data_IF_463069472594
#
_entry.id   IF_463069472594
#
_cell.length_a   1.000
_cell.length_b   1.000
_cell.length_c   1.000
_cell.angle_alpha   90.00
_cell.angle_beta   90.00
_cell.angle_gamma   90.00
#
_symmetry.space_group_name_H-M   'P 1'
#
loop_
_entity.id
_entity.type
_entity.pdbx_description
1 polymer ?
#
# COMPACT_ATOMS: atom_id res chain seq x y z
N UNK A 1 -17.04 -20.24 6.91
CA UNK A 1 -15.51 -19.25 6.31
C UNK A 1 -15.83 -17.70 6.93
N UNK A 2 -14.40 -17.13 6.34
CA UNK A 2 -14.20 -16.20 7.23
C UNK A 2 -13.91 -15.16 6.03
N UNK A 3 -14.60 -14.11 5.97
CA UNK A 3 -13.98 -12.96 5.10
C UNK A 3 -13.40 -11.78 5.76
N UNK A 4 -12.28 -11.22 5.15
CA UNK A 4 -11.56 -10.12 5.52
C UNK A 4 -11.60 -9.04 4.50
N UNK A 5 -11.81 -7.77 4.83
CA UNK A 5 -11.71 -6.65 4.24
C UNK A 5 -11.00 -5.36 4.71
N UNK A 6 -10.25 -5.45 3.76
CA UNK A 6 -9.34 -4.21 3.90
C UNK A 6 -9.71 -2.99 3.49
N UNK A 7 -10.10 -1.75 3.94
CA UNK A 7 -10.60 -0.58 2.91
C UNK A 7 -9.72 0.20 3.02
N UNK A 8 -8.88 0.32 1.77
CA UNK A 8 -8.02 1.35 1.78
C UNK A 8 -8.10 2.89 1.21
N UNK A 9 -7.24 3.50 1.44
CA UNK A 9 -7.59 4.57 0.61
C UNK A 9 -8.13 5.27 -1.01
N UNK A 10 -7.44 4.22 -1.44
CA UNK A 10 -7.78 3.95 -2.94
C UNK A 10 -8.46 2.71 -3.42
N UNK A 11 -7.96 1.29 -2.97
CA UNK A 11 -8.54 0.33 -3.31
C UNK A 11 -8.97 -0.30 -2.24
N UNK A 12 -10.51 -1.22 -2.01
CA UNK A 12 -10.94 -2.08 -1.32
C UNK A 12 -10.52 -3.28 -1.47
N UNK A 13 -9.65 -4.39 -0.97
CA UNK A 13 -9.54 -5.67 -0.82
C UNK A 13 -10.16 -6.55 -0.48
N UNK A 14 -10.54 -7.80 -0.26
CA UNK A 14 -11.28 -8.62 -0.07
C UNK A 14 -10.41 -9.98 0.31
N UNK A 15 -10.21 -11.07 1.29
CA UNK A 15 -10.00 -12.14 1.26
C UNK A 15 -11.33 -13.11 1.95
N UNK A 16 -11.35 -13.97 1.27
CA UNK A 16 -11.78 -15.14 1.67
C UNK A 16 -11.11 -16.48 2.17
N UNK A 17 -11.19 -16.81 3.42
CA UNK A 17 -10.51 -17.93 4.14
C UNK A 17 -11.56 -19.24 4.10
N UNK A 18 -10.94 -20.41 3.96
CA UNK A 18 -9.47 -20.88 3.71
C UNK A 18 -9.35 -20.58 2.21
N UNK A 19 -10.38 -20.12 1.00
CA UNK A 19 -10.21 -20.75 0.04
C UNK A 19 -8.94 -19.42 -0.66
N UNK A 20 -8.69 -18.11 0.14
CA UNK A 20 -7.45 -17.46 0.04
C UNK A 20 -8.17 -16.67 -1.59
N UNK A 21 -9.21 -16.72 -1.80
CA UNK A 21 -9.82 -16.42 -2.71
C UNK A 21 -9.92 -14.56 -2.77
N UNK A 22 -8.95 -13.66 -3.47
CA UNK A 22 -8.59 -12.23 -3.50
C UNK A 22 -9.97 -11.52 -4.32
N UNK A 23 -10.08 -10.45 -4.18
CA UNK A 23 -11.11 -9.18 -4.91
C UNK A 23 -10.28 -7.94 -4.86
N UNK A 24 -10.21 -7.00 -5.41
CA UNK A 24 -10.22 -5.61 -5.08
C UNK A 24 -11.25 -5.11 -6.19
N UNK A 25 -11.49 -3.97 -5.52
CA UNK A 25 -12.81 -2.97 -6.42
C UNK A 25 -12.22 -1.59 -5.93
N UNK A 26 -13.08 -0.08 -6.42
CA UNK A 26 -13.08 0.89 -5.53
C UNK A 26 -14.49 1.18 -4.80
N UNK A 27 -15.24 0.42 -5.28
CA UNK A 27 -16.60 0.50 -4.59
C UNK A 27 -17.31 -0.94 -3.54
N UNK A 28 -17.55 -0.11 -2.62
CA UNK A 28 -18.10 -0.99 -1.12
C UNK A 28 -19.37 -1.88 -1.61
N UNK A 29 -20.36 -0.89 -2.80
CA UNK A 29 -21.02 -1.90 -2.89
C UNK A 29 -21.43 -2.61 -3.69
N UNK A 30 -19.97 -2.78 -4.52
CA UNK A 30 -19.83 -4.27 -5.36
C UNK A 30 -19.49 -5.47 -4.24
N UNK A 31 -19.27 -5.40 -3.05
CA UNK A 31 -19.04 -6.41 -2.29
C UNK A 31 -19.95 -7.00 -1.88
N UNK A 32 -20.45 -8.02 -2.58
CA UNK A 32 -21.44 -8.71 -2.22
C UNK A 32 -21.97 -9.44 -1.49
N UNK A 33 -22.42 -8.77 0.21
CA UNK A 33 -22.51 -9.65 1.56
C UNK A 33 -23.31 -10.44 1.51
N UNK A 34 -23.15 -11.78 0.94
CA UNK A 34 -23.62 -12.58 1.16
C UNK A 34 -23.73 -13.18 2.82
N UNK A 35 -23.83 -11.96 3.67
CA UNK A 35 -23.26 -12.21 5.25
C UNK A 35 -23.73 -14.11 5.90
N UNK A 36 -24.91 -14.13 5.43
CA UNK A 36 -24.93 -15.92 5.84
C UNK A 36 -24.10 -17.20 5.13
N UNK A 37 -23.12 -16.57 4.44
CA UNK A 37 -21.89 -17.47 3.93
C UNK A 37 -21.15 -17.17 4.97
N UNK A 38 -20.46 -16.32 5.71
CA UNK A 38 -19.26 -16.00 6.32
C UNK A 38 -19.88 -16.64 8.15
N UNK A 39 -18.66 -17.22 9.00
CA UNK A 39 -18.73 -17.17 10.00
C UNK A 39 -18.63 -16.12 10.99
N UNK A 40 -17.47 -15.28 10.51
CA UNK A 40 -17.03 -14.11 10.41
C UNK A 40 -16.12 -13.09 9.57
N UNK A 41 -16.56 -11.49 9.39
CA UNK A 41 -16.42 -10.67 8.83
C UNK A 41 -15.37 -10.17 9.45
N UNK A 42 -13.86 -9.87 8.97
CA UNK A 42 -12.57 -8.61 9.67
C UNK A 42 -12.59 -7.43 8.78
N UNK A 43 -12.68 -6.49 9.23
CA UNK A 43 -13.09 -5.34 8.83
C UNK A 43 -11.65 -4.56 8.88
N UNK A 44 -10.62 -3.98 8.13
CA UNK A 44 -9.76 -3.41 8.48
C UNK A 44 -9.41 -1.89 7.73
N UNK A 45 -8.74 -1.01 7.46
CA UNK A 45 -8.09 -0.08 6.97
C UNK A 45 -8.46 1.42 6.85
N UNK A 46 -8.06 2.59 6.88
CA UNK A 46 -7.88 4.03 6.97
C UNK A 46 -9.49 4.30 6.86
N UNK A 47 -10.10 4.07 6.16
CA UNK A 47 -11.78 4.33 5.49
C UNK A 47 -13.02 3.25 6.30
N UNK A 48 -12.46 2.46 6.89
CA UNK A 48 -12.89 1.06 7.31
C UNK A 48 -14.47 2.13 8.48
N UNK A 49 -13.91 2.96 9.00
CA UNK A 49 -14.83 3.80 10.28
C UNK A 49 -16.13 4.21 9.09
N UNK A 50 -15.99 5.11 8.09
CA UNK A 50 -16.80 5.71 7.67
C UNK A 50 -17.47 5.06 7.00
N UNK A 51 -17.21 3.53 6.45
CA UNK A 51 -18.13 2.52 5.88
C UNK A 51 -18.79 1.90 6.51
N UNK A 52 -18.62 1.16 7.80
CA UNK A 52 -18.94 0.47 8.49
C UNK A 52 -20.25 0.60 9.46
N UNK A 53 -20.43 2.31 9.78
CA UNK A 53 -21.75 3.31 10.37
C UNK A 53 -23.08 2.90 9.43
N UNK A 54 -22.68 2.57 8.56
CA UNK A 54 -23.39 2.82 7.02
C UNK A 54 -23.96 1.38 6.77
N UNK A 55 -24.10 0.16 7.56
CA UNK A 55 -23.98 -1.34 7.32
C UNK A 55 -24.62 -2.05 8.22
N UNK A 56 -25.62 -2.36 8.53
CA UNK A 56 -25.64 -3.83 9.76
C UNK A 56 -25.35 -5.02 9.25
N UNK A 57 -24.26 -5.36 9.89
CA UNK A 57 -23.41 -6.48 9.06
C UNK A 57 -23.53 -7.42 10.81
N UNK A 58 -23.68 -8.89 10.64
CA UNK A 58 -23.40 -9.57 12.10
C UNK A 58 -22.02 -9.88 12.33
N UNK A 59 -21.77 -10.26 13.41
CA UNK A 59 -20.40 -10.51 14.02
C UNK A 59 -19.25 -9.83 12.98
N UNK A 60 -19.16 -8.42 13.32
CA UNK A 60 -18.15 -7.62 12.60
C UNK A 60 -17.31 -7.86 13.43
N UNK A 61 -15.81 -7.90 13.95
CA UNK A 61 -14.26 -7.55 14.00
C UNK A 61 -13.85 -6.53 13.81
N UNK A 62 -13.93 -5.61 13.96
CA UNK A 62 -13.33 -4.50 13.83
C UNK A 62 -11.22 -4.18 14.00
N UNK A 63 -10.73 -4.49 12.76
CA UNK A 63 -9.11 -3.79 13.89
C UNK A 63 -9.83 -2.44 13.84
N UNK A 64 -8.72 -1.88 14.45
CA UNK A 64 -8.41 -0.05 15.26
C UNK A 64 -7.47 0.17 15.00
N UNK A 65 -6.57 -0.30 14.63
CA UNK A 65 -4.99 0.14 13.87
C UNK A 65 -4.99 -0.55 12.69
N UNK A 66 -5.08 0.04 11.39
CA UNK A 66 -4.45 -0.62 10.33
C UNK A 66 -2.88 -0.94 10.83
N UNK A 67 -2.01 -0.08 10.79
CA UNK A 67 -0.68 -0.32 10.90
C UNK A 67 0.21 -1.22 11.40
N UNK A 68 -1.19 -2.02 12.86
CA UNK A 68 -1.07 -2.94 13.52
C UNK A 68 -1.17 -4.23 12.60
N UNK A 69 -2.33 -4.33 11.85
CA UNK A 69 -2.95 -5.34 11.05
C UNK A 69 -1.49 -5.81 10.19
N UNK A 70 -1.07 -4.48 9.48
CA UNK A 70 -0.18 -4.50 8.23
C UNK A 70 1.28 -5.29 8.86
N UNK A 71 1.72 -4.86 10.57
CA UNK A 71 2.73 -5.35 10.65
C UNK A 71 2.71 -6.99 10.85
N UNK A 72 1.10 -7.37 11.50
CA UNK A 72 1.16 -8.74 12.14
C UNK A 72 0.63 -9.27 10.54
N UNK A 73 0.16 -8.78 9.28
CA UNK A 73 0.47 -9.82 7.78
C UNK A 73 1.33 -10.00 7.42
N UNK A 74 2.47 -8.73 7.33
CA UNK A 74 3.71 -9.10 6.79
C UNK A 74 4.76 -9.99 7.66
N UNK A 75 4.44 -9.81 9.44
CA UNK A 75 5.19 -10.65 10.02
C UNK A 75 4.58 -12.27 10.10
N UNK A 76 3.41 -12.58 9.43
CA UNK A 76 2.95 -14.03 9.22
C UNK A 76 3.29 -14.15 7.99
N UNK A 77 3.36 -13.42 6.50
CA UNK A 77 3.84 -14.09 5.66
C UNK A 77 5.21 -14.08 5.15
N UNK A 78 6.30 -13.48 6.44
CA UNK A 78 7.25 -13.36 6.39
C UNK A 78 7.94 -14.73 7.88
N UNK A 79 7.06 -15.59 7.47
CA UNK A 79 7.15 -16.67 8.37
C UNK A 79 8.08 -15.81 10.15
N UNK A 80 8.17 -14.57 10.62
CA UNK A 80 8.91 -14.39 11.70
C UNK A 80 8.28 -13.23 12.56
N UNK A 81 9.00 -13.44 13.97
CA UNK A 81 8.42 -12.29 14.64
C UNK A 81 9.56 -10.73 14.78
N UNK A 82 10.87 -11.39 14.24
CA UNK A 82 11.20 -9.85 14.07
C UNK A 82 11.95 -9.89 12.76
N UNK A 83 11.35 -8.30 11.88
CA UNK A 83 11.35 -7.87 10.96
C UNK A 83 10.51 -6.43 10.48
N UNK A 84 10.94 -5.49 9.66
CA UNK A 84 10.14 -4.79 8.92
C UNK A 84 9.47 -4.73 7.93
N UNK A 85 8.50 -4.01 8.06
CA UNK A 85 7.19 -4.29 6.90
C UNK A 85 6.99 -2.75 6.14
N UNK A 86 7.03 -3.32 5.11
CA UNK A 86 6.60 -1.59 3.86
C UNK A 86 4.98 -2.05 3.54
N UNK A 87 4.87 -1.15 3.79
CA UNK A 87 3.04 -1.31 3.53
C UNK A 87 3.38 0.05 1.79
N UNK A 88 2.98 -0.54 0.50
CA UNK A 88 2.38 -0.04 -0.62
C UNK A 88 1.24 0.29 -0.71
N UNK A 89 0.59 0.92 -0.21
CA UNK A 89 -0.19 1.80 -0.32
C UNK A 89 -0.63 2.83 -1.63
N UNK A 90 -1.97 3.70 -0.47
CA UNK A 90 -2.03 5.30 -1.25
C UNK A 90 -1.12 5.76 -0.74
N UNK A 91 -0.02 5.60 0.34
CA UNK A 91 0.96 6.04 1.04
C UNK A 91 1.59 4.90 1.44
N UNK A 92 2.81 4.95 2.01
CA UNK A 92 3.75 4.23 1.89
C UNK A 92 4.59 4.15 3.80
N UNK A 93 4.01 3.64 4.37
CA UNK A 93 4.29 3.39 6.12
C UNK A 93 5.29 1.98 6.32
N UNK A 94 6.02 2.61 7.04
CA UNK A 94 6.95 1.34 7.46
C UNK A 94 6.82 0.92 9.13
N UNK A 95 6.80 -0.15 9.59
CA UNK A 95 6.68 -0.82 10.42
C UNK A 95 7.48 -1.77 10.91
N UNK A 96 8.29 -1.64 12.55
CA UNK A 96 8.99 -2.71 12.74
C UNK A 96 8.06 -3.54 13.34
N UNK A 97 8.68 -5.24 13.75
CA UNK A 97 8.05 -6.02 14.35
C UNK A 97 8.85 -6.29 14.99
N UNK A 98 8.67 -6.50 16.56
CA UNK A 98 9.79 -7.18 17.60
C UNK A 98 9.30 -7.63 18.82
N UNK A 99 9.22 -9.37 19.02
CA UNK A 99 8.63 -10.12 20.09
C UNK A 99 6.97 -9.77 20.09
N UNK A 100 6.28 -9.93 19.30
CA UNK A 100 4.60 -9.15 19.48
C UNK A 100 4.53 -7.84 19.01
N UNK A 101 5.38 -6.93 19.41
CA UNK A 101 5.23 -5.62 19.52
C UNK A 101 5.02 -4.96 17.82
N UNK A 102 4.02 -3.90 17.36
CA UNK A 102 4.44 -3.79 16.55
C UNK A 102 4.18 -2.14 16.88
N UNK A 103 5.59 -1.08 15.78
CA UNK A 103 5.79 -0.06 15.96
C UNK A 103 6.05 0.67 14.38
N UNK A 104 5.42 1.57 14.39
CA UNK A 104 5.25 2.84 13.32
C UNK A 104 7.09 3.29 13.28
N UNK A 105 7.28 3.20 12.11
CA UNK A 105 8.98 3.66 12.06
C UNK A 105 9.09 5.37 11.57
N UNK A 106 8.13 5.25 9.90
CA UNK A 106 7.79 6.23 9.16
C UNK A 106 6.74 6.00 8.53
N UNK A 107 6.26 7.28 7.74
CA UNK A 107 5.66 6.80 6.21
C UNK A 107 6.13 8.12 5.47
N UNK A 108 5.64 7.85 4.67
CA UNK A 108 5.60 8.63 3.19
C UNK A 108 3.96 8.88 2.37
N UNK A 109 3.80 10.04 2.49
CA UNK A 109 2.67 9.93 1.54
C UNK A 109 2.89 9.72 -0.40
N UNK A 110 4.21 9.02 -0.30
CA UNK A 110 4.48 8.88 -1.89
C UNK A 110 3.91 7.13 -1.87
N UNK A 111 3.69 7.01 -3.01
CA UNK A 111 2.91 6.06 -3.24
C UNK A 111 1.65 5.62 -4.06
N UNK A 112 1.04 4.38 -4.30
CA UNK A 112 -0.23 4.54 -5.64
C UNK A 112 -0.67 5.71 -5.91
N UNK A 113 -1.41 6.40 -4.89
CA UNK A 113 -2.18 7.64 -4.85
C UNK A 113 -0.68 8.64 -5.32
N UNK A 114 0.06 8.94 -5.08
CA UNK A 114 1.37 9.47 -6.29
C UNK A 114 1.18 9.18 -7.55
N UNK A 115 1.39 7.88 -7.85
CA UNK A 115 1.47 7.16 -9.07
C UNK A 115 0.71 7.70 -9.89
N UNK A 116 -0.94 7.66 -9.18
CA UNK A 116 -2.40 8.26 -9.66
C UNK A 116 -2.56 9.25 -10.01
N UNK A 117 -1.71 10.21 -9.29
CA UNK A 117 -2.39 11.29 -9.47
C UNK A 117 -1.68 12.22 -10.62
N UNK A 118 0.11 11.96 -10.57
CA UNK A 118 1.13 12.07 -11.59
C UNK A 118 0.26 11.65 -12.80
N UNK A 119 0.02 10.53 -13.17
CA UNK A 119 -0.28 9.69 -13.88
C UNK A 119 -1.59 10.76 -14.86
N UNK A 120 -2.29 10.96 -13.86
CA UNK A 120 -3.57 11.58 -14.30
C UNK A 120 -3.21 12.94 -14.94
N UNK A 121 -2.31 13.62 -13.91
CA UNK A 121 -1.49 14.64 -14.41
C UNK A 121 -0.48 15.23 -15.84
N UNK A 122 -0.01 14.21 -16.09
CA UNK A 122 1.18 13.85 -17.69
C UNK A 122 0.38 13.17 -18.59
N UNK A 123 -0.27 11.94 -18.13
CA UNK A 123 -1.11 11.13 -19.19
C UNK A 123 -2.11 11.13 -19.47
N UNK A 124 -2.71 11.84 -18.90
CA UNK A 124 -4.42 11.74 -18.83
C UNK A 124 -5.16 10.65 -18.04
N UNK A 125 -6.32 10.44 -18.55
CA UNK A 125 -6.93 9.55 -18.20
C UNK A 125 -6.64 8.07 -18.45
N UNK A 126 -5.14 7.26 -17.89
CA UNK A 126 -5.44 6.07 -17.97
C UNK A 126 -5.67 4.77 -17.51
N UNK A 127 -5.78 3.54 -17.39
CA UNK A 127 -5.67 2.66 -16.73
C UNK A 127 -4.59 2.52 -15.94
N UNK A 128 -4.32 1.59 -14.38
CA UNK A 128 -3.64 1.43 -14.07
C UNK A 128 -2.19 0.42 -15.06
N UNK A 129 -3.24 -0.52 -15.60
CA UNK A 129 -2.48 -1.46 -16.42
C UNK A 129 -1.56 -0.37 -17.76
N UNK A 130 -2.05 0.50 -18.08
CA UNK A 130 -1.59 1.57 -18.85
C UNK A 130 -0.56 2.19 -18.21
N UNK A 131 -1.06 2.59 -16.98
CA UNK A 131 0.36 3.74 -16.59
C UNK A 131 1.56 2.95 -16.38
N UNK A 132 1.52 1.50 -15.42
CA UNK A 132 1.94 0.26 -15.34
C UNK A 132 3.21 0.16 -16.73
N UNK A 133 2.66 0.08 -17.82
CA UNK A 133 2.90 -0.15 -19.17
C UNK A 133 4.39 0.74 -19.68
N UNK A 134 3.48 2.36 -19.73
CA UNK A 134 4.07 3.36 -19.71
C UNK A 134 5.44 3.69 -18.71
N UNK A 135 5.37 2.96 -17.14
CA UNK A 135 6.82 3.36 -16.73
C UNK A 135 7.62 1.96 -16.72
N UNK A 136 6.80 1.19 -17.51
CA UNK A 136 7.98 0.11 -17.47
C UNK A 136 9.25 0.34 -19.01
N UNK A 137 8.49 1.44 -19.66
CA UNK A 137 9.02 1.95 -20.99
C UNK A 137 9.97 3.17 -20.44
N UNK A 138 9.98 3.80 -19.25
CA UNK A 138 10.22 5.20 -18.89
C UNK A 138 11.50 5.06 -18.30
N UNK A 139 12.66 5.97 -18.63
CA UNK A 139 13.84 6.15 -18.16
C UNK A 139 13.84 7.11 -17.22
N UNK A 140 14.05 7.05 -15.64
CA UNK A 140 14.11 7.78 -14.83
C UNK A 140 15.20 8.86 -14.78
N UNK A 141 16.50 8.35 -15.04
CA UNK A 141 17.71 8.62 -15.36
C UNK A 141 17.86 10.26 -16.11
N UNK A 142 17.09 10.15 -17.07
CA UNK A 142 16.58 11.30 -18.15
C UNK A 142 16.01 12.84 -17.32
N UNK A 143 15.10 11.97 -16.31
CA UNK A 143 14.51 12.96 -15.67
C UNK A 143 15.26 13.26 -14.10
N UNK A 144 15.31 12.70 -13.66
CA UNK A 144 16.15 12.39 -12.15
C UNK A 144 17.34 12.93 -12.08
N UNK A 145 18.30 13.63 -11.21
CA UNK A 145 19.44 13.86 -10.86
C UNK A 145 19.73 12.61 -9.80
N UNK A 146 20.63 12.36 -10.21
CA UNK A 146 21.41 11.13 -9.00
C UNK A 146 22.95 11.88 -8.10
N UNK A 147 22.76 11.09 -7.22
CA UNK A 147 23.49 11.26 -6.12
C UNK A 147 25.14 11.52 -6.96
N UNK A 148 25.29 10.53 -7.40
CA UNK A 148 26.91 10.51 -8.31
C UNK A 148 26.89 11.86 -9.21
N UNK A 149 25.71 12.08 -9.51
CA UNK A 149 26.01 13.42 -10.77
C UNK A 149 26.47 14.93 -10.00
N UNK A 150 25.94 15.14 -8.32
CA UNK A 150 26.05 15.76 -7.90
C UNK A 150 27.62 15.52 -7.00
N UNK A 151 27.89 14.50 -6.53
CA UNK A 151 29.07 13.90 -5.72
C UNK A 151 30.21 13.48 -6.66
N UNK A 152 31.01 13.86 -6.51
CA UNK A 152 32.27 12.91 -7.53
C UNK A 152 32.84 11.46 -6.65
N UNK A 153 32.38 11.80 -5.51
CA UNK A 153 32.83 10.49 -4.42
C UNK A 153 31.59 10.42 -3.75
N UNK A 154 30.68 10.28 -4.25
CA UNK A 154 29.31 9.58 -3.33
C UNK A 154 29.33 8.22 -2.76
N UNK A 155 30.33 7.64 -2.57
CA UNK A 155 30.59 6.29 -2.05
C UNK A 155 30.93 7.02 -1.00
N UNK A 156 32.04 7.65 -0.37
CA UNK A 156 32.16 8.50 0.82
C UNK A 156 31.33 8.63 1.40
N UNK A 157 30.28 9.37 1.39
CA UNK A 157 29.31 9.77 1.47
C UNK A 157 28.38 8.08 2.14
N UNK A 158 28.73 7.62 2.17
CA UNK A 158 27.90 6.28 2.19
C UNK A 158 26.66 6.26 1.52
N UNK A 159 26.31 6.48 0.23
CA UNK A 159 25.00 6.48 -0.85
C UNK A 159 26.01 6.04 -2.08
N UNK A 160 25.28 5.02 -2.58
CA UNK A 160 25.85 4.32 -3.72
C UNK A 160 24.99 6.05 -4.71
N UNK A 161 26.02 6.13 -5.58
CA UNK A 161 26.17 6.86 -6.71
C UNK A 161 24.46 6.90 -7.74
N UNK A 162 24.01 5.73 -7.74
CA UNK A 162 22.74 5.31 -8.71
C UNK A 162 21.56 5.83 -7.98
N UNK A 163 21.31 6.43 -6.72
CA UNK A 163 20.47 6.63 -5.66
C UNK A 163 20.31 8.00 -5.94
N UNK A 164 18.89 8.51 -6.42
CA UNK A 164 18.16 9.54 -6.75
C UNK A 164 18.32 10.86 -5.49
N UNK A 165 19.14 11.60 -6.20
CA UNK A 165 18.75 12.56 -5.34
C UNK A 165 17.82 13.75 -5.38
N UNK A 166 17.41 13.99 -6.86
CA UNK A 166 16.37 15.09 -6.93
C UNK A 166 15.42 14.27 -8.36
N UNK A 167 14.14 14.40 -7.76
CA UNK A 167 12.79 13.79 -8.48
C UNK A 167 12.84 14.77 -9.35
N UNK A 168 12.57 15.24 -10.83
CA UNK A 168 12.13 15.60 -11.87
C UNK A 168 13.09 16.54 -11.78
N UNK A 169 14.38 16.98 -11.30
CA UNK A 169 15.19 17.87 -11.60
C UNK A 169 16.24 18.56 -13.25
N UNK A 170 15.96 17.53 -13.92
CA UNK A 170 16.59 17.56 -15.43
C UNK A 170 15.67 17.98 -16.35
N UNK A 171 14.37 18.55 -15.76
CA UNK A 171 13.12 18.97 -16.68
C UNK A 171 13.34 20.35 -16.48
N UNK A 172 13.74 20.59 -17.88
CA UNK A 172 13.90 22.53 -17.70
C UNK A 172 12.33 22.33 -19.12
#
# INVERSE_FOLDING_TARGET
>A
MILTIDIGGTLIKTLEWPSEKTRFTINFDEINFEAERYEKIIITGGRSQQIIGNYKLPDIIRSTNELNDLGRGGSYLANTEECYVLGVGTGSPLVQISNGNIKHIIGTGIGAGTIFGLGKLFAGDLSIEELNQLAEKGDAKKLNISVGEIYENSDELGFPSSITAGNFAKIN
#
